data_IF_583197292568
#
_entry.id   IF_583197292568
#
_cell.length_a   1.000
_cell.length_b   1.000
_cell.length_c   1.000
_cell.angle_alpha   90.00
_cell.angle_beta   90.00
_cell.angle_gamma   90.00
#
_symmetry.space_group_name_H-M   'P 1'
#
loop_
_entity.id
_entity.type
_entity.pdbx_description
1 polymer ?
#
# COMPACT_ATOMS: atom_id res chain seq x y z
N UNK A 1 8.71 2.97 -10.15
CA UNK A 1 7.22 3.60 -10.21
C UNK A 1 6.84 2.38 -9.42
N UNK A 2 6.90 1.35 -9.19
CA UNK A 2 5.60 0.41 -9.17
C UNK A 2 5.33 0.70 -7.80
N UNK A 3 4.95 1.12 -6.57
CA UNK A 3 4.78 1.40 -5.05
C UNK A 3 4.29 2.66 -5.21
N UNK A 4 4.68 3.30 -5.94
CA UNK A 4 3.83 4.53 -6.12
C UNK A 4 2.53 4.61 -6.14
N UNK A 5 2.18 3.59 -7.81
CA UNK A 5 0.91 2.84 -8.13
C UNK A 5 0.16 2.42 -7.46
N UNK A 6 0.54 1.65 -6.52
CA UNK A 6 -0.04 0.90 -5.71
C UNK A 6 -0.54 1.71 -4.36
N UNK A 7 -0.18 3.02 -4.01
CA UNK A 7 -0.66 3.51 -3.30
C UNK A 7 -1.46 4.55 -3.93
N UNK A 8 -1.68 4.68 -4.87
CA UNK A 8 -2.45 6.01 -5.93
C UNK A 8 -3.88 5.18 -6.19
N UNK A 9 -3.59 4.12 -6.55
CA UNK A 9 -4.89 3.02 -7.06
C UNK A 9 -5.96 2.61 -5.62
N UNK A 10 -5.01 2.54 -4.30
CA UNK A 10 -5.93 2.51 -3.04
C UNK A 10 -6.53 3.95 -2.78
N UNK A 11 -6.72 4.85 -3.43
CA UNK A 11 -7.08 6.12 -3.11
C UNK A 11 -8.07 6.20 -3.91
N UNK A 12 -8.41 5.81 -5.37
CA UNK A 12 -10.07 5.42 -6.16
C UNK A 12 -10.92 4.48 -4.96
N UNK A 13 -10.37 3.52 -4.52
CA UNK A 13 -11.69 3.10 -3.06
C UNK A 13 -12.58 3.29 -2.75
N UNK A 14 -13.75 3.33 -2.38
CA UNK A 14 -15.10 4.14 -1.64
C UNK A 14 -14.54 3.69 -0.42
N UNK A 15 -14.88 4.33 0.70
CA UNK A 15 -14.94 4.55 1.94
C UNK A 15 -15.21 3.23 2.57
N UNK A 16 -16.48 2.78 2.29
CA UNK A 16 -17.10 1.60 2.57
C UNK A 16 -16.48 -0.07 2.30
N UNK A 17 -16.26 0.04 1.16
CA UNK A 17 -14.64 -0.65 0.81
C UNK A 17 -13.84 -0.81 1.98
N UNK A 18 -13.29 0.45 2.05
CA UNK A 18 -12.37 0.06 2.63
C UNK A 18 -11.98 0.40 4.44
N UNK A 19 -13.57 0.48 4.82
CA UNK A 19 -13.99 -0.06 6.00
C UNK A 19 -14.17 -1.23 6.16
N UNK A 20 -14.90 -1.91 5.02
CA UNK A 20 -15.45 -3.33 5.43
C UNK A 20 -13.69 -4.32 4.95
N UNK A 21 -12.66 -3.70 4.50
CA UNK A 21 -11.68 -4.88 4.36
C UNK A 21 -10.46 -3.85 5.51
N UNK A 22 -11.13 -3.30 6.86
CA UNK A 22 -10.09 -2.44 7.37
C UNK A 22 -8.63 -3.37 7.91
N UNK A 23 -8.61 -4.69 7.50
CA UNK A 23 -7.37 -5.13 7.96
C UNK A 23 -6.17 -5.20 7.04
N UNK A 24 -6.83 -4.60 6.14
CA UNK A 24 -5.45 -4.09 5.34
C UNK A 24 -5.01 -2.84 5.82
N UNK A 25 -4.04 -2.20 5.55
CA UNK A 25 -3.53 -1.07 6.32
C UNK A 25 -3.50 0.19 5.04
N UNK A 26 -4.30 0.51 4.69
CA UNK A 26 -4.86 1.32 3.56
C UNK A 26 -4.14 2.64 4.02
N UNK A 27 -4.18 3.20 5.10
CA UNK A 27 -3.76 4.60 5.48
C UNK A 27 -2.18 4.75 5.02
N UNK A 28 -1.70 3.36 5.49
CA UNK A 28 -0.03 3.13 5.20
C UNK A 28 0.16 2.50 4.17
N UNK A 29 -0.54 2.18 3.54
CA UNK A 29 -0.40 2.29 2.02
C UNK A 29 -0.32 3.66 1.29
N UNK A 30 -1.51 4.08 1.37
CA UNK A 30 -1.34 5.93 1.07
C UNK A 30 -0.48 6.91 1.60
N UNK A 31 0.42 6.81 3.33
CA UNK A 31 1.36 7.11 3.36
C UNK A 31 2.47 6.80 2.45
N UNK A 32 2.81 5.61 2.33
CA UNK A 32 3.81 4.95 1.13
C UNK A 32 4.22 5.94 -0.06
N UNK A 33 3.25 6.34 -0.03
CA UNK A 33 3.29 6.99 -1.80
C UNK A 33 3.30 8.47 -1.56
N UNK A 34 3.05 9.05 -0.34
CA UNK A 34 3.07 10.39 -0.46
C UNK A 34 4.48 10.26 0.30
N UNK A 35 5.46 9.53 0.70
CA UNK A 35 6.66 9.79 1.21
C UNK A 35 7.85 9.10 -0.24
N UNK A 36 6.97 8.19 -1.01
CA UNK A 36 8.31 7.75 -1.92
C UNK A 36 8.28 9.58 -2.94
N UNK A 37 6.70 9.69 -3.34
CA UNK A 37 6.61 11.03 -4.28
C UNK A 37 7.01 12.35 -3.33
N UNK A 38 6.98 12.63 -2.49
CA UNK A 38 7.24 14.26 -2.18
C UNK A 38 8.50 14.18 -1.35
N UNK A 39 9.11 13.32 -0.36
CA UNK A 39 9.98 13.33 0.23
C UNK A 39 10.56 11.63 0.04
N UNK A 40 11.65 11.53 -1.19
CA UNK A 40 12.16 10.30 -1.29
C UNK A 40 13.45 10.35 -0.67
N UNK A 41 14.07 12.09 -0.72
CA UNK A 41 15.77 11.97 -0.42
C UNK A 41 15.62 11.81 1.18
N UNK A 42 14.27 11.51 2.01
CA UNK A 42 14.80 10.93 3.43
C UNK A 42 13.97 9.56 3.64
N UNK A 43 14.51 8.73 2.74
CA UNK A 43 13.68 7.28 2.54
C UNK A 43 15.16 6.54 2.87
N UNK A 44 15.08 5.93 3.66
CA UNK A 44 16.04 4.49 4.36
C UNK A 44 16.14 3.31 3.40
N UNK A 45 16.85 3.00 2.98
CA UNK A 45 17.11 1.80 1.78
C UNK A 45 16.71 0.66 2.59
N UNK A 46 16.90 0.49 3.83
CA UNK A 46 16.42 -0.84 4.84
C UNK A 46 14.88 -0.80 4.67
N UNK A 47 14.51 0.16 4.69
CA UNK A 47 12.39 -0.05 4.86
C UNK A 47 12.25 -0.10 3.38
N UNK A 48 12.70 0.16 2.38
CA UNK A 48 12.41 0.28 0.89
C UNK A 48 12.69 -1.51 0.82
N UNK A 49 13.57 -2.42 1.02
CA UNK A 49 13.73 -3.37 0.98
C UNK A 49 13.02 -4.62 1.44
N UNK A 50 12.61 -3.93 3.09
CA UNK A 50 11.66 -4.37 3.80
C UNK A 50 10.39 -4.21 3.16
N UNK A 51 9.43 -3.44 2.97
CA UNK A 51 8.74 -3.44 2.06
C UNK A 51 8.37 -3.75 1.06
N UNK A 52 9.22 -3.87 -0.19
CA UNK A 52 9.55 -4.37 -1.24
C UNK A 52 9.16 -6.01 -1.09
N UNK A 53 9.67 -6.12 -0.12
CA UNK A 53 10.17 -8.12 0.15
C UNK A 53 9.02 -8.76 1.27
N UNK A 54 8.66 -8.37 1.89
CA UNK A 54 7.85 -8.37 3.11
C UNK A 54 6.55 -8.16 2.94
N UNK A 55 6.30 -6.28 3.10
CA UNK A 55 4.78 -5.82 2.90
C UNK A 55 4.07 -6.22 1.83
N UNK A 56 5.17 -5.67 0.93
CA UNK A 56 4.49 -6.14 -0.81
C UNK A 56 3.64 -7.58 -0.99
N UNK A 57 4.20 -8.52 -0.56
CA UNK A 57 4.09 -9.84 -0.57
C UNK A 57 2.91 -9.72 0.21
N UNK A 58 2.86 -9.45 1.66
CA UNK A 58 1.67 -9.79 2.51
C UNK A 58 0.80 -8.63 2.45
N UNK A 59 0.33 -7.62 1.71
CA UNK A 59 -0.85 -6.92 0.80
C UNK A 59 -1.16 -7.76 -0.03
N UNK A 60 -0.16 -8.81 -1.25
CA UNK A 60 -0.57 -9.52 -2.22
C UNK A 60 -1.85 -10.86 -1.38
N UNK A 61 -1.05 -11.17 -0.27
CA UNK A 61 -2.00 -12.36 0.56
C UNK A 61 -3.47 -11.67 0.79
N UNK A 62 -3.58 -10.26 1.68
CA UNK A 62 -4.80 -9.55 1.66
C UNK A 62 -5.90 -9.45 0.82
N UNK A 63 -5.21 -9.29 -0.17
CA UNK A 63 -5.89 -8.74 -1.25
C UNK A 63 -6.81 -9.91 -2.15
N UNK A 64 -6.08 -11.47 -1.85
CA UNK A 64 -6.08 -12.60 -2.25
C UNK A 64 -7.91 -13.04 -1.76
N UNK A 65 -7.69 -12.66 -0.16
CA UNK A 65 -8.93 -12.81 0.48
C UNK A 65 -10.23 -12.19 -0.16
N UNK A 66 -9.93 -11.15 -0.96
CA UNK A 66 -11.05 -9.76 -1.22
C UNK A 66 -12.17 -11.22 -2.70
N UNK A 67 -13.16 -11.28 -2.60
CA UNK A 67 -14.36 -12.14 -3.52
C UNK A 67 -14.22 -11.23 -4.53
N UNK A 68 -13.32 -11.96 -5.75
CA UNK A 68 -13.68 -11.33 -7.22
C UNK A 68 -15.40 -10.92 -7.48
N UNK A 69 -15.78 -10.32 -7.08
CA UNK A 69 -17.55 -9.71 -7.92
C UNK A 69 -17.12 -9.43 -9.43
#
# INVERSE_FOLDING_TARGET
MAIINIGELTTEFPDDFRQMHSHIPWRKIKGLRNIMAHRYEIVDFEDVWETATRSIPELEIHLQEIPAN
#
